data_IF_824056308966
#
_entry.id   IF_824056308966
#
_cell.length_a   1.000
_cell.length_b   1.000
_cell.length_c   1.000
_cell.angle_alpha   90.00
_cell.angle_beta   90.00
_cell.angle_gamma   90.00
#
_symmetry.space_group_name_H-M   'P 1'
#
loop_
_entity.id
_entity.type
_entity.pdbx_description
1 polymer ?
#
# COMPACT_ATOMS: atom_id res chain seq x y z
N UNK A 1 22.46 41.36 -4.97
CA UNK A 1 23.32 39.82 -4.63
C UNK A 1 22.04 39.26 -4.15
N UNK A 2 22.08 38.57 -4.72
CA UNK A 2 20.28 37.53 -4.05
C UNK A 2 20.76 36.17 -3.52
N UNK A 3 20.60 36.21 -2.41
CA UNK A 3 20.51 35.12 -1.20
C UNK A 3 19.65 34.29 -1.54
N UNK A 4 20.25 32.98 -2.28
CA UNK A 4 19.30 31.77 -2.28
C UNK A 4 19.49 30.38 -1.12
N UNK A 5 18.62 31.13 -0.81
CA UNK A 5 18.38 29.86 1.21
C UNK A 5 17.87 28.58 0.62
N UNK A 6 18.56 27.34 0.58
CA UNK A 6 18.26 25.97 0.68
C UNK A 6 18.62 25.82 2.32
N UNK A 7 17.28 25.04 2.56
CA UNK A 7 17.20 24.75 4.17
C UNK A 7 18.51 23.87 4.75
N UNK A 8 19.49 24.86 5.72
CA UNK A 8 20.63 24.40 6.01
C UNK A 8 21.97 24.53 5.53
N UNK A 9 22.05 25.20 4.66
CA UNK A 9 23.33 25.71 3.56
C UNK A 9 23.59 26.92 3.18
N UNK A 10 23.90 27.99 3.88
CA UNK A 10 24.44 29.21 3.37
C UNK A 10 25.43 29.28 2.23
N UNK A 11 25.17 29.67 0.88
CA UNK A 11 25.82 29.84 -0.21
C UNK A 11 26.23 30.93 -0.54
N UNK A 12 27.35 32.07 -0.06
CA UNK A 12 27.85 32.91 -0.55
C UNK A 12 28.38 32.98 -2.14
N UNK A 13 28.68 32.05 -2.95
CA UNK A 13 29.08 31.99 -4.04
C UNK A 13 28.61 30.82 -4.85
N UNK A 14 28.00 30.98 -5.72
CA UNK A 14 27.84 30.24 -6.67
C UNK A 14 28.72 29.07 -7.01
N UNK A 15 28.08 28.02 -7.48
CA UNK A 15 28.50 26.69 -7.50
C UNK A 15 29.35 26.23 -8.49
N UNK A 16 31.01 26.03 -8.19
CA UNK A 16 32.24 26.00 -8.73
C UNK A 16 32.32 24.32 -9.79
N UNK A 17 32.06 23.42 -8.77
CA UNK A 17 31.93 21.86 -9.38
C UNK A 17 31.52 21.67 -8.66
N UNK A 18 30.52 20.13 -9.15
CA UNK A 18 30.41 19.09 -8.99
C UNK A 18 30.86 17.87 -8.59
N UNK A 19 31.20 17.38 -7.73
CA UNK A 19 32.15 15.86 -7.59
C UNK A 19 31.15 15.25 -6.99
N UNK A 20 31.21 14.14 -7.68
CA UNK A 20 30.37 12.78 -7.56
C UNK A 20 30.85 12.17 -6.80
N UNK A 21 30.29 11.29 -5.40
CA UNK A 21 31.02 11.00 -4.14
C UNK A 21 31.09 9.92 -4.75
N UNK A 22 32.43 9.18 -4.47
CA UNK A 22 32.82 7.63 -5.09
C UNK A 22 32.51 7.25 -4.28
N UNK A 23 31.42 5.98 -4.49
CA UNK A 23 30.48 5.01 -4.07
C UNK A 23 30.91 4.68 -2.21
N UNK A 24 32.10 4.88 -1.90
CA UNK A 24 32.51 3.63 -1.13
C UNK A 24 32.90 4.57 0.32
N UNK A 25 32.93 5.78 0.13
CA UNK A 25 33.12 7.03 2.12
C UNK A 25 31.75 6.94 2.16
N UNK A 26 31.53 7.21 3.46
CA UNK A 26 30.33 7.68 4.58
C UNK A 26 28.86 6.82 3.96
N UNK A 27 28.87 6.17 5.41
CA UNK A 27 27.32 5.11 5.67
C UNK A 27 26.46 5.71 5.57
N UNK A 28 25.97 6.89 4.77
CA UNK A 28 24.44 7.96 4.84
C UNK A 28 23.96 6.61 4.39
N UNK A 29 23.41 5.30 4.99
CA UNK A 29 22.08 4.58 4.50
C UNK A 29 20.86 5.86 4.49
N UNK A 30 20.58 5.44 3.52
CA UNK A 30 18.67 6.27 3.58
C UNK A 30 18.12 5.31 4.95
N UNK A 31 17.50 6.12 5.42
CA UNK A 31 16.74 4.86 6.25
C UNK A 31 16.04 3.78 5.72
N UNK A 32 16.06 2.76 6.57
CA UNK A 32 15.82 1.43 6.10
C UNK A 32 14.22 1.75 5.65
N UNK A 33 13.48 1.62 4.08
CA UNK A 33 12.53 1.37 4.28
C UNK A 33 11.29 1.14 4.70
N UNK A 34 10.85 2.05 5.56
CA UNK A 34 10.07 1.52 6.69
C UNK A 34 8.50 1.36 5.85
N UNK A 35 8.00 0.43 6.17
CA UNK A 35 6.90 0.08 5.26
C UNK A 35 5.76 1.00 5.92
N UNK A 36 5.72 1.62 6.01
CA UNK A 36 4.98 2.95 6.71
C UNK A 36 3.57 2.77 6.12
N UNK A 37 2.80 1.88 6.66
CA UNK A 37 1.16 2.58 6.41
C UNK A 37 0.87 3.92 5.67
N UNK A 38 0.00 3.48 4.23
CA UNK A 38 -0.40 4.67 3.72
C UNK A 38 -0.75 5.45 4.14
N UNK A 39 -0.79 6.85 3.98
CA UNK A 39 -1.78 8.01 4.28
C UNK A 39 -3.33 7.89 4.25
N UNK A 40 -4.19 8.29 4.80
CA UNK A 40 -5.17 8.15 4.95
C UNK A 40 -6.14 9.69 3.72
N UNK A 41 -5.37 10.58 3.88
CA UNK A 41 -5.58 11.47 3.02
C UNK A 41 -4.86 11.60 1.56
N UNK A 42 -5.26 11.48 0.13
CA UNK A 42 -4.79 11.68 -0.95
C UNK A 42 -4.23 13.32 -0.37
N UNK A 43 -2.55 13.12 -0.62
CA UNK A 43 -1.86 14.43 -0.25
C UNK A 43 -2.36 15.76 -1.34
N UNK A 44 -3.07 16.40 0.37
CA UNK A 44 -3.31 17.83 -0.17
C UNK A 44 -2.64 18.57 1.11
N UNK A 45 -1.75 19.60 0.38
CA UNK A 45 -1.21 20.90 1.71
C UNK A 45 -2.15 21.01 2.80
N UNK A 46 -1.31 21.01 3.77
CA UNK A 46 -1.95 21.06 5.16
C UNK A 46 -2.91 22.53 5.04
N UNK A 47 -2.51 23.32 4.79
CA UNK A 47 -3.27 24.93 4.86
C UNK A 47 -4.47 24.82 4.18
N UNK A 48 -4.42 23.91 2.98
CA UNK A 48 -6.08 23.97 2.11
C UNK A 48 -7.02 23.37 2.51
N UNK A 49 -6.13 22.03 3.79
CA UNK A 49 -7.11 21.29 4.42
C UNK A 49 -8.16 22.00 5.75
N UNK A 50 -7.25 22.80 5.95
CA UNK A 50 -8.10 24.01 7.44
C UNK A 50 -8.87 24.79 6.86
N UNK A 51 -8.12 25.48 5.06
CA UNK A 51 -9.22 26.36 4.96
C UNK A 51 -10.66 25.65 4.03
N UNK A 52 -10.29 24.38 3.80
CA UNK A 52 -11.71 24.12 2.84
C UNK A 52 -13.57 24.26 3.70
N UNK A 53 -14.28 24.37 3.20
CA UNK A 53 -15.21 24.64 3.58
C UNK A 53 -16.04 23.00 2.79
N UNK A 54 -16.66 21.95 3.59
CA UNK A 54 -16.57 20.67 3.23
C UNK A 54 -17.51 20.74 2.46
N UNK A 55 -16.99 20.34 1.17
CA UNK A 55 -17.92 20.29 -0.08
C UNK A 55 -18.51 18.97 -0.70
N UNK A 56 -19.35 18.73 -1.18
CA UNK A 56 -20.40 17.40 -1.84
C UNK A 56 -19.01 16.41 -2.11
N UNK A 57 -17.94 16.75 -2.89
CA UNK A 57 -16.71 16.04 -3.05
C UNK A 57 -16.30 15.38 -2.12
N UNK A 58 -15.86 15.60 -1.07
CA UNK A 58 -15.80 15.27 0.15
C UNK A 58 -16.60 14.40 1.02
N UNK A 59 -17.80 15.24 0.83
CA UNK A 59 -18.98 13.69 1.55
C UNK A 59 -19.04 12.64 0.27
N UNK A 60 -18.89 12.99 -0.54
CA UNK A 60 -19.04 11.16 -1.60
C UNK A 60 -17.54 10.85 -1.37
N UNK A 61 -16.74 11.58 -1.09
CA UNK A 61 -14.80 10.27 -0.62
C UNK A 61 -15.68 9.72 0.36
N UNK A 62 -15.74 10.45 1.10
CA UNK A 62 -15.96 10.13 2.61
C UNK A 62 -16.68 8.72 2.69
N UNK A 63 -18.11 8.70 1.73
CA UNK A 63 -19.50 7.98 1.77
C UNK A 63 -18.66 6.80 0.50
N UNK A 64 -17.94 7.02 0.22
CA UNK A 64 -17.30 5.66 -0.76
C UNK A 64 -16.01 5.16 -0.67
N UNK A 65 -15.62 5.74 0.77
CA UNK A 65 -14.35 4.92 1.42
C UNK A 65 -14.86 3.72 2.56
N UNK A 66 -14.60 2.46 1.38
CA UNK A 66 -14.51 1.44 2.74
C UNK A 66 -14.22 1.59 4.09
N UNK A 67 -14.74 1.24 5.53
CA UNK A 67 -14.51 1.34 6.47
C UNK A 67 -13.36 0.14 6.69
N UNK A 68 -12.13 0.35 6.81
CA UNK A 68 -11.27 -0.47 6.95
C UNK A 68 -11.00 -0.47 8.55
N UNK A 69 -11.14 -1.73 9.15
CA UNK A 69 -10.71 -2.18 10.68
C UNK A 69 -9.50 -1.82 10.81
N UNK A 70 -9.03 -2.59 9.92
CA UNK A 70 -7.16 -2.87 9.81
C UNK A 70 -6.83 -2.47 8.30
N UNK A 71 -5.61 -1.14 8.74
CA UNK A 71 -5.10 0.04 7.52
C UNK A 71 -3.74 -0.93 6.91
N UNK A 72 -3.00 -1.78 7.85
CA UNK A 72 -1.99 -2.85 7.36
C UNK A 72 -2.74 -3.08 6.38
N UNK A 73 -3.50 -3.81 5.82
CA UNK A 73 -4.00 -4.48 4.91
C UNK A 73 -4.12 -3.48 3.52
N UNK A 74 -4.08 -1.92 3.61
CA UNK A 74 -3.61 -1.50 2.23
C UNK A 74 -2.10 -1.67 2.04
N UNK A 75 -1.09 -2.30 2.65
CA UNK A 75 0.35 -2.53 1.98
C UNK A 75 0.03 -4.12 1.31
N UNK A 76 0.57 -3.86 0.17
CA UNK A 76 -0.07 -5.00 -0.86
C UNK A 76 0.80 -6.33 -0.21
N UNK A 77 2.04 -6.04 1.03
CA UNK A 77 2.38 -7.98 1.26
C UNK A 77 1.68 -8.13 2.52
N UNK A 78 1.12 -7.42 3.35
CA UNK A 78 -0.08 -7.68 4.30
C UNK A 78 -1.25 -7.99 3.36
N UNK A 79 -2.00 -7.44 2.42
CA UNK A 79 -3.14 -7.96 2.33
C UNK A 79 -3.02 -9.69 1.77
N UNK A 80 -1.96 -9.54 0.66
CA UNK A 80 -1.37 -11.22 0.46
C UNK A 80 -1.35 -11.96 1.61
N UNK A 81 -0.91 -11.37 2.41
CA UNK A 81 -1.18 -12.54 3.91
C UNK A 81 -2.26 -12.59 4.50
N UNK A 82 -2.73 -12.07 4.67
CA UNK A 82 -3.71 -11.72 5.61
C UNK A 82 -4.77 -12.53 4.63
N UNK A 83 -4.95 -12.52 2.95
CA UNK A 83 -5.79 -13.42 1.83
C UNK A 83 -5.53 -14.94 2.04
N UNK A 84 -4.39 -15.07 2.55
CA UNK A 84 -3.46 -16.41 2.55
C UNK A 84 -4.17 -17.06 3.33
N UNK A 85 -4.14 -16.45 4.74
CA UNK A 85 -4.86 -16.78 6.01
C UNK A 85 -6.11 -17.13 5.86
N UNK A 86 -6.82 -15.92 5.43
CA UNK A 86 -8.08 -16.13 5.21
C UNK A 86 -8.82 -17.83 4.64
N UNK A 87 -8.22 -17.87 3.37
CA UNK A 87 -8.05 -18.80 2.75
C UNK A 87 -7.81 -19.84 3.17
N UNK A 88 -6.58 -20.18 4.30
CA UNK A 88 -6.32 -21.13 5.05
C UNK A 88 -7.83 -21.44 6.01
N UNK A 89 -8.04 -20.67 6.90
CA UNK A 89 -9.14 -20.51 8.09
C UNK A 89 -10.64 -21.22 6.89
N UNK A 90 -10.55 -20.96 6.14
CA UNK A 90 -12.07 -20.64 5.44
C UNK A 90 -12.01 -22.63 4.85
N UNK A 91 -11.00 -22.81 4.51
CA UNK A 91 -10.89 -24.27 3.80
C UNK A 91 -10.65 -25.24 5.02
N UNK A 92 -10.15 -25.05 6.39
CA UNK A 92 -10.23 -25.59 7.58
C UNK A 92 -11.72 -25.42 7.80
N UNK A 93 -12.06 -24.54 8.04
CA UNK A 93 -14.07 -24.54 8.10
C UNK A 93 -14.72 -25.61 7.53
N UNK A 94 -14.35 -25.08 6.00
CA UNK A 94 -15.36 -25.86 5.21
C UNK A 94 -14.57 -27.60 5.50
N UNK A 95 -13.67 -27.73 5.76
CA UNK A 95 -13.49 -29.75 5.68
C UNK A 95 -14.19 -29.95 7.37
N UNK A 96 -14.11 -28.86 8.55
CA UNK A 96 -14.73 -29.33 9.53
C UNK A 96 -16.47 -29.02 9.52
N UNK A 97 -16.85 -28.33 8.66
CA UNK A 97 -18.15 -28.11 8.31
C UNK A 97 -18.62 -29.63 7.73
N UNK A 98 -17.82 -30.11 6.77
CA UNK A 98 -18.23 -31.67 5.47
C UNK A 98 -17.93 -32.60 7.44
N UNK A 99 -17.35 -32.73 7.63
CA UNK A 99 -16.99 -33.56 8.75
C UNK A 99 -18.53 -33.72 9.62
N UNK A 100 -18.88 -32.85 9.60
CA UNK A 100 -20.15 -32.53 10.75
C UNK A 100 -21.49 -32.72 9.98
N UNK A 101 -21.08 -32.91 8.63
CA UNK A 101 -22.32 -33.23 7.79
C UNK A 101 -23.09 -31.92 7.91
N UNK A 102 -22.45 -30.70 7.92
CA UNK A 102 -23.19 -29.68 8.01
C UNK A 102 -23.43 -29.04 6.37
N UNK A 103 -24.44 -28.31 6.24
CA UNK A 103 -24.88 -27.87 4.62
C UNK A 103 -24.19 -26.55 4.13
N UNK A 104 -24.00 -25.80 5.33
CA UNK A 104 -22.85 -24.63 5.38
C UNK A 104 -21.56 -25.00 4.32
N UNK A 105 -21.71 -26.79 4.29
CA UNK A 105 -20.10 -27.14 4.18
C UNK A 105 -19.74 -26.80 2.35
N UNK A 106 -21.27 -26.92 1.46
CA UNK A 106 -20.96 -26.40 0.09
C UNK A 106 -21.19 -25.35 0.33
N UNK A 107 -21.24 -24.22 0.84
CA UNK A 107 -21.39 -23.06 0.79
C UNK A 107 -19.76 -22.08 0.97
N UNK A 108 -19.29 -23.30 1.85
CA UNK A 108 -17.54 -22.58 2.20
C UNK A 108 -16.49 -23.14 1.14
N UNK A 109 -16.88 -24.10 0.60
CA UNK A 109 -16.27 -24.91 -0.33
C UNK A 109 -16.60 -23.72 -1.73
N UNK A 110 -17.68 -23.02 -2.23
CA UNK A 110 -17.31 -22.58 -2.82
C UNK A 110 -16.41 -21.45 -3.06
N UNK A 111 -17.04 -20.32 -1.35
CA UNK A 111 -16.23 -19.29 -0.95
C UNK A 111 -14.56 -19.39 -1.27
N UNK A 112 -14.05 -20.64 -1.10
CA UNK A 112 -12.89 -21.17 -1.26
C UNK A 112 -11.99 -21.36 -2.81
N UNK A 113 -13.27 -21.72 -3.63
CA UNK A 113 -12.96 -21.71 -5.20
C UNK A 113 -12.80 -20.38 -5.46
N UNK A 114 -14.38 -19.36 -5.19
CA UNK A 114 -13.78 -17.95 -5.70
C UNK A 114 -12.57 -17.46 -5.00
N UNK A 115 -12.43 -17.45 -3.77
CA UNK A 115 -11.04 -16.73 -3.35
C UNK A 115 -9.54 -17.16 -4.20
N UNK A 116 -9.46 -18.57 -4.44
CA UNK A 116 -8.79 -18.77 -4.68
C UNK A 116 -8.59 -18.66 -6.06
N UNK A 117 -9.57 -18.89 -7.29
CA UNK A 117 -9.71 -17.78 -8.76
C UNK A 117 -9.52 -16.21 -8.40
N UNK A 118 -9.69 -15.43 -7.45
CA UNK A 118 -8.98 -14.46 -7.48
C UNK A 118 -8.02 -14.13 -6.86
N UNK A 119 -7.47 -14.82 -6.12
CA UNK A 119 -5.50 -14.92 -5.37
C UNK A 119 -5.15 -15.03 -6.97
N UNK A 120 -5.43 -16.14 -7.64
CA UNK A 120 -5.04 -16.76 -9.21
C UNK A 120 -4.97 -15.53 -10.17
N UNK A 121 -5.75 -14.72 -10.49
CA UNK A 121 -6.13 -13.44 -10.77
C UNK A 121 -4.83 -12.20 -10.95
N UNK A 122 -4.92 -12.14 -9.24
CA UNK A 122 -4.23 -10.81 -8.64
C UNK A 122 -2.56 -11.38 -9.08
N UNK A 123 -2.56 -12.80 -8.79
CA UNK A 123 -1.04 -13.10 -9.12
C UNK A 123 -0.56 -13.31 -11.01
N UNK A 124 -1.34 -13.14 -11.77
CA UNK A 124 -1.50 -13.07 -13.22
C UNK A 124 -1.17 -11.48 -13.61
N UNK A 125 -2.04 -10.61 -12.76
CA UNK A 125 -1.72 -8.79 -13.14
C UNK A 125 -0.51 -8.43 -12.34
N UNK A 126 0.21 -9.08 -11.23
CA UNK A 126 1.35 -9.30 -10.77
C UNK A 126 2.63 -9.57 -11.66
N UNK A 127 2.03 -10.45 -12.43
CA UNK A 127 3.44 -11.30 -13.44
C UNK A 127 3.07 -10.20 -14.78
N UNK A 128 2.03 -9.75 -15.66
CA UNK A 128 1.47 -8.70 -16.70
C UNK A 128 2.12 -6.96 -16.59
N UNK A 129 2.15 -6.95 -14.96
CA UNK A 129 2.72 -5.70 -13.91
C UNK A 129 4.42 -5.45 -14.66
N UNK A 130 5.10 -6.80 -13.47
CA UNK A 130 6.39 -6.96 -13.84
C UNK A 130 6.57 -7.18 -15.32
N UNK A 131 6.15 -7.90 -16.01
CA UNK A 131 6.78 -7.76 -17.53
C UNK A 131 6.62 -6.93 -18.45
N UNK A 132 5.85 -5.83 -17.84
CA UNK A 132 5.72 -4.53 -18.63
C UNK A 132 7.03 -3.61 -18.10
N UNK A 133 7.26 -3.84 -17.15
CA UNK A 133 8.17 -2.82 -16.37
C UNK A 133 9.69 -3.49 -16.55
N UNK A 134 9.72 -4.21 -17.23
CA UNK A 134 10.80 -4.95 -17.47
C UNK A 134 11.25 -4.91 -19.27
N UNK A 135 10.35 -4.19 -20.56
CA UNK A 135 10.42 -4.04 -21.69
C UNK A 135 10.24 -2.17 -21.49
#
# INVERSE_FOLDING_TARGET
MTDLRISGLALDRGIESISYARRDDTGAHLPDRQNLAPSDDGMRPQLESLLDKPGIDRTLDQALRPALSNRDLLMPARFGQALNDALASLSEAADQAAAQGDETARTLNRAVRLLREETGLRDLVAMYRNALHQG
#
